data_IF_519723974831
#
_entry.id   IF_519723974831
#
_cell.length_a   1.000
_cell.length_b   1.000
_cell.length_c   1.000
_cell.angle_alpha   90.00
_cell.angle_beta   90.00
_cell.angle_gamma   90.00
#
_symmetry.space_group_name_H-M   'P 1'
#
loop_
_entity.id
_entity.type
_entity.pdbx_description
1 polymer ?
#
# COMPACT_ATOMS: atom_id res chain seq x y z
N UNK A 1 -10.72 -18.55 3.54
CA UNK A 1 -11.14 -19.27 5.09
C UNK A 1 -10.63 -18.79 5.65
N UNK A 2 -10.53 -19.54 7.11
CA UNK A 2 -10.00 -19.40 8.28
C UNK A 2 -9.80 -20.48 9.15
N UNK A 3 -8.22 -21.29 9.38
CA UNK A 3 -8.42 -22.18 9.88
C UNK A 3 -8.30 -21.98 11.74
N UNK A 4 -8.83 -23.02 12.04
CA UNK A 4 -9.53 -23.37 13.34
C UNK A 4 -8.68 -24.90 14.02
N UNK A 5 -9.02 -25.30 15.08
CA UNK A 5 -8.68 -26.27 15.97
C UNK A 5 -9.85 -26.91 16.68
N UNK A 6 -10.46 -28.20 16.46
CA UNK A 6 -11.42 -28.40 17.43
C UNK A 6 -10.62 -28.99 18.49
N UNK A 7 -11.51 -28.91 19.77
CA UNK A 7 -11.33 -30.27 21.09
C UNK A 7 -10.48 -31.61 20.82
N UNK A 8 -10.67 -32.04 19.50
CA UNK A 8 -10.51 -33.36 19.15
C UNK A 8 -9.15 -33.31 18.68
N UNK A 9 -8.44 -31.77 18.57
CA UNK A 9 -7.18 -31.52 17.79
C UNK A 9 -7.21 -32.01 16.20
N UNK A 10 -8.50 -31.74 15.50
CA UNK A 10 -9.08 -31.84 14.12
C UNK A 10 -8.60 -30.27 13.94
N UNK A 11 -7.76 -29.98 12.34
CA UNK A 11 -8.14 -28.71 12.09
C UNK A 11 -9.17 -28.51 11.09
N UNK A 12 -9.86 -27.85 10.84
CA UNK A 12 -10.96 -27.39 10.06
C UNK A 12 -10.70 -26.22 9.78
N UNK A 13 -11.51 -26.04 8.25
CA UNK A 13 -11.37 -24.61 7.81
C UNK A 13 -12.91 -23.98 7.43
N UNK A 14 -12.89 -22.79 8.40
CA UNK A 14 -13.99 -22.24 8.65
C UNK A 14 -14.44 -20.82 7.69
N UNK A 15 -15.50 -20.82 6.98
CA UNK A 15 -15.87 -19.40 6.09
C UNK A 15 -16.19 -18.63 7.13
N UNK A 16 -15.51 -17.51 7.52
CA UNK A 16 -16.04 -16.52 8.28
C UNK A 16 -16.98 -15.68 8.30
N UNK A 17 -17.37 -15.70 7.34
CA UNK A 17 -19.02 -14.68 6.45
C UNK A 17 -20.07 -15.46 7.29
N UNK A 18 -19.67 -17.12 7.36
CA UNK A 18 -20.60 -17.57 8.02
C UNK A 18 -21.09 -17.77 9.72
N UNK A 19 -19.85 -16.88 9.85
CA UNK A 19 -19.86 -17.09 11.53
C UNK A 19 -20.64 -15.35 12.15
N UNK A 20 -22.43 -16.34 13.16
CA UNK A 20 -22.81 -15.35 13.65
C UNK A 20 -22.76 -14.81 15.14
N UNK A 21 -21.80 -15.92 16.23
CA UNK A 21 -21.51 -15.04 17.24
C UNK A 21 -20.47 -16.00 17.47
N UNK A 22 -19.38 -15.31 18.57
CA UNK A 22 -18.18 -16.15 18.94
C UNK A 22 -18.67 -15.73 20.28
N UNK A 23 -18.58 -17.09 21.64
CA UNK A 23 -18.69 -16.68 22.48
C UNK A 23 -17.47 -17.67 23.72
N UNK A 24 -17.24 -16.68 24.71
CA UNK A 24 -15.75 -17.48 25.39
C UNK A 24 -16.23 -18.31 26.79
N UNK A 25 -16.67 -19.69 27.09
CA UNK A 25 -17.28 -19.83 28.02
C UNK A 25 -16.70 -21.33 28.46
N UNK A 26 -16.07 -21.60 29.15
CA UNK A 26 -14.92 -21.79 29.56
C UNK A 26 -13.79 -21.65 28.10
N UNK A 27 -14.26 -22.83 27.00
CA UNK A 27 -14.05 -22.47 25.79
C UNK A 27 -14.27 -22.06 24.72
N UNK A 28 -14.08 -21.65 23.75
CA UNK A 28 -14.54 -20.80 23.04
C UNK A 28 -15.30 -22.03 22.16
N UNK A 29 -16.69 -20.70 21.71
CA UNK A 29 -18.11 -21.58 21.17
C UNK A 29 -18.52 -20.53 19.95
N UNK A 30 -18.19 -21.40 18.36
CA UNK A 30 -18.37 -20.51 17.02
C UNK A 30 -20.31 -20.74 16.56
N UNK A 31 -20.83 -19.94 16.71
CA UNK A 31 -22.15 -20.09 16.06
C UNK A 31 -22.67 -19.86 14.63
N UNK A 32 -22.58 -20.71 14.03
CA UNK A 32 -22.84 -20.43 12.33
C UNK A 32 -24.25 -19.97 12.52
N UNK A 33 -24.79 -19.27 10.69
CA UNK A 33 -25.36 -19.03 10.51
C UNK A 33 -26.95 -20.03 10.40
N UNK A 34 -26.34 -21.43 10.00
CA UNK A 34 -27.01 -22.58 9.72
C UNK A 34 -27.50 -23.06 11.31
N UNK A 35 -27.37 -22.33 12.63
CA UNK A 35 -27.58 -23.29 13.67
C UNK A 35 -26.58 -23.73 14.50
N UNK A 36 -25.76 -24.19 13.21
CA UNK A 36 -24.13 -25.57 13.86
C UNK A 36 -23.65 -24.42 14.62
N UNK A 37 -22.92 -25.11 15.73
CA UNK A 37 -21.81 -24.71 16.78
C UNK A 37 -20.67 -25.51 16.83
N UNK A 38 -19.90 -25.23 16.91
CA UNK A 38 -18.33 -25.54 17.27
C UNK A 38 -17.48 -24.84 18.24
N UNK A 39 -17.10 -25.76 18.94
CA UNK A 39 -15.63 -25.81 19.97
C UNK A 39 -14.75 -25.68 19.37
N UNK A 40 -14.09 -24.87 19.99
CA UNK A 40 -12.60 -24.46 19.40
C UNK A 40 -11.89 -24.03 20.30
N UNK A 41 -10.26 -24.53 20.42
CA UNK A 41 -9.26 -24.30 21.33
C UNK A 41 -8.82 -22.81 21.37
N UNK A 42 -8.84 -21.96 20.15
CA UNK A 42 -8.63 -21.17 20.37
C UNK A 42 -9.25 -19.81 20.62
N UNK A 43 -9.13 -18.65 21.61
CA UNK A 43 -9.76 -17.88 22.04
C UNK A 43 -10.23 -17.00 21.21
N UNK A 44 -11.13 -16.10 21.38
CA UNK A 44 -12.00 -15.07 20.72
C UNK A 44 -11.21 -14.10 20.04
N UNK A 45 -10.34 -13.49 20.65
CA UNK A 45 -9.55 -12.53 20.35
C UNK A 45 -8.68 -12.89 18.98
N UNK A 46 -8.18 -14.56 18.90
CA UNK A 46 -7.39 -14.53 18.02
C UNK A 46 -8.19 -15.21 16.59
N UNK A 47 -9.37 -15.80 16.69
CA UNK A 47 -10.35 -16.13 15.54
C UNK A 47 -10.79 -14.28 14.99
N UNK A 48 -11.04 -13.76 16.17
CA UNK A 48 -11.79 -12.31 15.71
C UNK A 48 -9.84 -11.64 14.15
N UNK A 49 -8.57 -11.82 15.08
CA UNK A 49 -7.90 -11.58 14.46
C UNK A 49 -7.58 -11.99 13.27
N UNK A 50 -8.15 -13.51 12.62
CA UNK A 50 -8.31 -14.17 11.81
C UNK A 50 -8.77 -13.95 10.44
N UNK A 51 -10.27 -13.60 11.12
CA UNK A 51 -10.56 -12.91 10.31
C UNK A 51 -10.79 -11.44 9.63
N UNK A 52 -10.55 -10.86 10.57
CA UNK A 52 -9.82 -9.44 10.10
C UNK A 52 -8.76 -9.36 9.16
N UNK A 53 -7.67 -10.48 9.53
CA UNK A 53 -6.61 -10.75 8.39
C UNK A 53 -7.10 -11.73 6.81
N UNK A 54 -8.31 -12.11 6.95
CA UNK A 54 -8.96 -12.55 6.14
C UNK A 54 -9.20 -11.69 4.98
N UNK A 55 -10.04 -10.91 5.87
CA UNK A 55 -10.88 -9.92 4.96
C UNK A 55 -9.84 -8.73 4.03
N UNK A 56 -8.72 -8.50 4.86
CA UNK A 56 -8.27 -7.39 4.68
C UNK A 56 -6.87 -7.75 3.00
N UNK A 57 -6.48 -9.72 3.57
CA UNK A 57 -5.99 -10.28 2.45
C UNK A 57 -7.07 -10.29 1.25
N UNK A 58 -8.66 -10.34 1.02
CA UNK A 58 -8.99 -10.48 0.01
C UNK A 58 -9.22 -8.79 -0.43
N UNK A 59 -9.39 -8.20 0.01
CA UNK A 59 -9.41 -6.68 -0.43
C UNK A 59 -8.22 -5.77 -0.95
N UNK A 60 -7.15 -6.22 -0.06
CA UNK A 60 -5.99 -6.14 -0.87
C UNK A 60 -5.59 -6.64 -2.34
N UNK A 61 -5.52 -8.19 -2.42
CA UNK A 61 -5.73 -8.70 -3.56
C UNK A 61 -6.51 -8.56 -4.71
N UNK A 62 -7.83 -7.88 -4.39
CA UNK A 62 -8.76 -7.38 -5.38
C UNK A 62 -8.54 -5.94 -5.55
N UNK A 63 -7.78 -4.79 -4.89
CA UNK A 63 -7.26 -3.88 -5.10
C UNK A 63 -6.30 -3.65 -6.04
N UNK A 64 -6.48 -3.68 -7.61
CA UNK A 64 -4.96 -3.50 -8.56
C UNK A 64 -4.91 -2.56 -8.13
N UNK A 65 -3.42 -1.95 -8.85
CA UNK A 65 -3.37 -0.09 -8.89
C UNK A 65 -3.83 0.46 -9.98
N UNK A 66 -5.42 0.28 -9.71
CA UNK A 66 -6.37 1.22 -10.15
C UNK A 66 -6.76 2.57 -9.43
N UNK A 67 -5.98 3.14 -7.89
CA UNK A 67 -6.46 4.30 -7.30
C UNK A 67 -6.03 5.55 -7.57
N UNK A 68 -4.42 5.92 -9.21
CA UNK A 68 -4.00 6.87 -8.87
C UNK A 68 -3.36 6.76 -10.13
N UNK A 69 -3.72 6.11 -11.22
CA UNK A 69 -2.59 5.99 -12.83
C UNK A 69 -3.20 7.20 -13.44
N UNK A 70 -4.40 7.97 -13.19
CA UNK A 70 -4.49 9.37 -13.47
C UNK A 70 -3.73 10.56 -12.77
N UNK A 71 -3.06 9.98 -11.38
CA UNK A 71 -2.38 11.35 -10.66
C UNK A 71 -0.78 11.18 -11.25
N UNK A 72 -0.65 10.04 -11.81
CA UNK A 72 0.88 9.73 -12.02
C UNK A 72 1.37 10.84 -13.27
N UNK A 73 0.36 11.04 -13.98
CA UNK A 73 0.42 12.09 -15.21
C UNK A 73 0.71 13.04 -14.77
N UNK A 74 0.27 13.43 -13.83
CA UNK A 74 -0.18 15.41 -13.49
C UNK A 74 1.24 15.35 -13.11
N UNK A 75 1.57 14.75 -12.03
CA UNK A 75 3.60 14.89 -11.53
C UNK A 75 4.25 15.07 -12.56
N UNK A 76 4.36 14.15 -13.77
CA UNK A 76 5.17 14.09 -14.45
C UNK A 76 5.78 15.49 -15.27
N UNK A 77 4.52 16.08 -15.87
CA UNK A 77 4.53 17.35 -16.20
C UNK A 77 5.26 18.41 -15.18
N UNK A 78 4.96 18.42 -14.14
CA UNK A 78 5.16 19.30 -13.12
C UNK A 78 6.54 19.62 -12.94
N UNK A 79 7.20 18.26 -12.84
CA UNK A 79 8.80 18.25 -12.62
C UNK A 79 9.64 18.66 -13.89
N UNK A 80 8.93 18.60 -15.18
CA UNK A 80 9.81 18.80 -16.48
C UNK A 80 9.95 20.37 -16.58
N UNK A 81 9.00 21.39 -16.19
CA UNK A 81 9.28 22.74 -16.26
C UNK A 81 10.36 23.52 -15.15
N UNK A 82 10.40 22.47 -14.21
CA UNK A 82 11.15 22.97 -13.01
C UNK A 82 12.81 22.73 -13.58
N UNK A 83 13.02 21.71 -14.36
CA UNK A 83 14.55 21.95 -14.74
C UNK A 83 15.07 22.75 -16.07
N UNK A 84 14.18 23.25 -16.87
CA UNK A 84 14.21 23.58 -18.02
C UNK A 84 14.44 25.00 -18.13
N UNK A 85 14.26 25.47 -16.49
CA UNK A 85 14.68 27.39 -16.40
C UNK A 85 15.43 27.72 -15.69
N UNK A 86 16.35 26.80 -15.68
CA UNK A 86 17.60 26.82 -14.52
C UNK A 86 19.40 27.03 -15.74
N UNK A 87 19.15 27.32 -16.58
CA UNK A 87 20.62 27.31 -17.70
C UNK A 87 20.82 28.47 -18.19
N UNK A 88 19.72 29.59 -18.12
CA UNK A 88 19.64 30.68 -18.74
C UNK A 88 20.31 31.90 -18.17
N UNK A 89 21.21 31.76 -17.38
CA UNK A 89 21.88 32.90 -16.21
C UNK A 89 23.25 32.70 -16.10
N UNK A 90 24.09 32.17 -17.12
CA UNK A 90 25.57 32.20 -17.13
C UNK A 90 26.07 33.34 -17.95
N UNK A 91 25.59 34.14 -18.15
CA UNK A 91 26.24 35.48 -19.33
C UNK A 91 27.48 35.44 -18.43
N UNK A 92 28.54 35.65 -19.44
CA UNK A 92 29.94 35.45 -19.56
C UNK A 92 30.60 36.88 -18.82
N UNK A 93 31.19 35.99 -17.65
CA UNK A 93 32.22 37.42 -17.11
C UNK A 93 33.71 37.13 -17.49
N UNK A 94 34.04 38.46 -18.07
CA UNK A 94 35.43 38.59 -18.13
C UNK A 94 36.73 37.90 -18.26
N UNK A 95 37.51 38.05 -19.64
CA UNK A 95 38.94 38.02 -19.55
C UNK A 95 39.21 39.49 -20.39
N UNK A 96 39.68 39.95 -20.04
CA UNK A 96 41.02 41.02 -21.13
C UNK A 96 41.59 40.72 -21.89
N UNK A 97 41.33 41.77 -22.86
CA UNK A 97 42.56 42.32 -23.50
C UNK A 97 43.52 42.05 -24.23
N UNK A 98 43.59 42.03 -25.93
CA UNK A 98 44.19 41.87 -27.16
C UNK A 98 43.99 42.79 -27.78
N UNK A 99 44.42 44.57 -27.53
CA UNK A 99 44.69 45.46 -29.11
C UNK A 99 46.05 45.08 -29.56
N UNK A 100 45.77 44.59 -30.97
CA UNK A 100 46.94 44.85 -31.72
C UNK A 100 46.90 45.86 -32.27
N UNK A 101 47.78 46.99 -32.08
CA UNK A 101 48.38 48.59 -32.63
C UNK A 101 48.39 48.14 -34.01
N UNK A 102 48.08 48.32 -35.21
CA UNK A 102 49.31 49.30 -36.18
C UNK A 102 48.22 50.66 -36.60
N UNK A 103 49.51 51.57 -36.30
CA UNK A 103 49.31 52.70 -37.19
C UNK A 103 49.56 53.01 -38.79
N UNK A 104 48.83 53.89 -38.94
CA UNK A 104 49.42 54.97 -40.38
C UNK A 104 48.42 56.12 -40.60
N UNK A 105 48.74 57.35 -40.33
CA UNK A 105 48.00 58.74 -40.91
C UNK A 105 48.30 58.71 -41.71
N UNK A 106 47.75 59.83 -42.61
CA UNK A 106 47.84 60.28 -44.36
C UNK A 106 46.38 60.09 -44.80
#
# INVERSE_FOLDING_TARGET
MIPLTRLDKQVMYVNPDHIVSIEETPDTVITLFNGYHFIVKEPAADIITKVVAFRARIIRRAGGPAGKKYLARAKKNLFRSATLNRDSSITNRDEHERVPFHSQEF
#
